data_IF_491612075654
#
_entry.id   IF_491612075654
#
_cell.length_a   1.000
_cell.length_b   1.000
_cell.length_c   1.000
_cell.angle_alpha   90.00
_cell.angle_beta   90.00
_cell.angle_gamma   90.00
#
_symmetry.space_group_name_H-M   'P 1'
#
loop_
_entity.id
_entity.type
_entity.pdbx_description
1 polymer ?
#
# COMPACT_ATOMS: atom_id res chain seq x y z
N UNK A 1 -10.26 -23.09 -2.43
CA UNK A 1 -10.52 -21.46 -2.98
C UNK A 1 -10.05 -20.96 -4.26
N UNK A 2 -10.98 -20.27 -4.80
CA UNK A 2 -10.62 -19.94 -6.30
C UNK A 2 -10.92 -18.03 -6.12
N UNK A 3 -9.62 -17.50 -6.67
CA UNK A 3 -9.25 -16.22 -6.82
C UNK A 3 -9.79 -15.17 -8.33
N UNK A 4 -9.82 -14.39 -8.45
CA UNK A 4 -9.69 -13.12 -9.53
C UNK A 4 -9.02 -12.24 -9.29
N UNK A 5 -7.69 -12.24 -10.24
CA UNK A 5 -7.15 -10.95 -9.76
C UNK A 5 -7.22 -10.23 -11.18
N UNK A 6 -7.44 -8.72 -10.86
CA UNK A 6 -7.35 -8.12 -12.20
C UNK A 6 -6.54 -6.82 -12.83
N UNK A 7 -5.88 -7.36 -13.25
CA UNK A 7 -4.55 -6.69 -13.68
C UNK A 7 -3.59 -8.04 -13.88
N UNK A 8 -2.80 -7.69 -14.92
CA UNK A 8 -1.65 -8.54 -15.13
C UNK A 8 0.10 -7.39 -14.96
N UNK A 9 -0.11 -6.30 -14.25
CA UNK A 9 0.66 -5.28 -14.27
C UNK A 9 2.04 -6.08 -13.07
N UNK A 10 3.18 -4.97 -12.26
CA UNK A 10 3.85 -5.76 -11.36
C UNK A 10 3.17 -6.28 -10.01
N UNK A 11 2.16 -5.92 -9.47
CA UNK A 11 1.74 -5.77 -8.28
C UNK A 11 0.60 -7.45 -8.49
N UNK A 12 -0.03 -7.36 -9.28
CA UNK A 12 -0.26 -8.28 -10.14
C UNK A 12 0.01 -9.64 -9.74
N UNK A 13 1.31 -9.37 -10.59
CA UNK A 13 2.56 -10.63 -10.61
C UNK A 13 2.84 -11.35 -8.72
N UNK A 14 3.34 -10.17 -7.72
CA UNK A 14 3.13 -10.72 -6.29
C UNK A 14 2.19 -10.98 -5.97
N UNK A 15 1.23 -10.77 -6.17
CA UNK A 15 -0.53 -11.58 -6.00
C UNK A 15 -0.40 -12.34 -6.41
N UNK A 16 -0.37 -12.96 -7.53
CA UNK A 16 -0.61 -14.04 -8.21
C UNK A 16 0.54 -15.20 -7.89
N UNK A 17 1.35 -15.26 -7.11
CA UNK A 17 2.86 -15.67 -7.63
C UNK A 17 2.52 -16.07 -5.65
N UNK A 18 2.13 -15.45 -4.47
CA UNK A 18 1.58 -15.48 -3.40
C UNK A 18 0.19 -16.91 -3.35
N UNK A 19 -0.23 -16.37 -4.39
CA UNK A 19 -1.71 -16.78 -4.32
C UNK A 19 -1.51 -19.05 -4.53
N UNK A 20 -0.79 -18.78 -6.36
CA UNK A 20 -0.56 -19.71 -6.60
C UNK A 20 0.01 -20.95 -5.65
N UNK A 21 0.74 -20.16 -4.69
CA UNK A 21 1.89 -21.28 -3.94
C UNK A 21 0.96 -21.46 -2.49
N UNK A 22 -0.41 -21.55 -2.36
CA UNK A 22 -1.31 -21.56 -1.72
C UNK A 22 -1.59 -23.42 -1.63
N UNK A 23 -1.34 -23.98 -0.54
CA UNK A 23 -2.28 -25.23 -0.62
C UNK A 23 -3.60 -25.43 -0.81
N UNK A 24 -4.23 -24.41 -0.44
CA UNK A 24 -5.97 -23.98 -0.24
C UNK A 24 -6.26 -23.77 -1.31
N UNK A 25 -5.39 -23.26 -2.41
CA UNK A 25 -5.68 -22.31 -3.20
C UNK A 25 -5.65 -23.70 -4.63
N UNK A 26 -6.53 -23.50 -5.32
CA UNK A 26 -7.57 -24.23 -6.66
C UNK A 26 -7.29 -23.68 -7.97
N UNK A 27 -7.50 -22.28 -8.06
CA UNK A 27 -7.53 -21.63 -9.25
C UNK A 27 -7.30 -20.18 -9.09
N UNK A 28 -6.36 -19.52 -9.87
CA UNK A 28 -6.24 -18.46 -9.47
C UNK A 28 -6.32 -17.74 -11.51
N UNK A 29 -7.72 -16.92 -11.48
CA UNK A 29 -7.83 -16.34 -12.64
C UNK A 29 -7.17 -15.27 -12.48
N UNK A 30 -6.85 -14.42 -13.93
CA UNK A 30 -5.93 -13.20 -13.78
C UNK A 30 -6.64 -12.65 -14.99
N UNK A 31 -7.03 -11.40 -15.41
CA UNK A 31 -7.86 -10.50 -16.36
C UNK A 31 -6.98 -9.19 -16.53
N UNK A 32 -6.99 -9.33 -17.86
CA UNK A 32 -6.00 -8.13 -17.90
C UNK A 32 -6.52 -7.53 -19.40
N UNK A 33 -6.16 -6.27 -19.93
CA UNK A 33 -6.83 -5.95 -21.47
C UNK A 33 -5.96 -6.18 -22.16
N UNK A 34 -4.33 -6.49 -21.90
CA UNK A 34 -3.58 -6.90 -22.64
C UNK A 34 -2.97 -8.41 -22.99
N UNK A 35 -3.15 -8.91 -23.75
CA UNK A 35 -2.94 -10.07 -24.00
C UNK A 35 -1.63 -10.75 -23.60
N UNK A 36 -0.30 -10.20 -24.00
CA UNK A 36 0.82 -9.96 -23.61
C UNK A 36 1.47 -9.94 -22.08
N UNK A 37 0.70 -9.27 -22.08
CA UNK A 37 0.94 -9.13 -20.23
C UNK A 37 0.31 -10.62 -19.62
N UNK A 38 -0.67 -11.29 -20.00
CA UNK A 38 -1.30 -12.30 -19.35
C UNK A 38 -0.59 -13.68 -19.93
N UNK A 39 0.01 -13.53 -21.29
CA UNK A 39 0.65 -14.39 -21.85
C UNK A 39 2.58 -14.69 -20.91
N UNK A 40 2.86 -13.38 -20.37
CA UNK A 40 4.15 -13.11 -19.68
C UNK A 40 4.31 -13.87 -18.46
N UNK A 41 3.21 -13.09 -17.82
CA UNK A 41 2.93 -13.83 -16.44
C UNK A 41 2.07 -14.99 -15.87
N UNK A 42 1.89 -15.84 -16.81
CA UNK A 42 1.42 -17.06 -17.20
C UNK A 42 2.58 -18.03 -17.20
N UNK A 43 3.61 -17.47 -17.74
CA UNK A 43 4.78 -18.08 -18.48
C UNK A 43 5.90 -18.22 -16.87
N UNK A 44 5.76 -16.61 -16.13
CA UNK A 44 6.63 -16.55 -15.41
C UNK A 44 5.91 -17.26 -13.99
N UNK A 45 4.93 -18.12 -13.66
CA UNK A 45 4.14 -18.02 -12.66
C UNK A 45 4.45 -19.50 -12.46
N UNK A 46 4.28 -20.06 -14.00
CA UNK A 46 4.43 -21.77 -13.92
C UNK A 46 3.64 -23.14 -13.48
N UNK A 47 2.80 -22.49 -12.84
CA UNK A 47 1.66 -23.20 -11.99
C UNK A 47 0.13 -23.69 -13.06
N UNK A 48 0.16 -24.58 -12.94
CA UNK A 48 -1.14 -25.12 -13.14
C UNK A 48 -2.74 -24.46 -13.06
N UNK A 49 -2.80 -23.81 -11.91
CA UNK A 49 -3.60 -23.04 -11.10
C UNK A 49 -3.66 -21.91 -11.80
N UNK A 50 -2.93 -21.13 -12.74
CA UNK A 50 -3.43 -20.31 -13.56
C UNK A 50 -4.06 -20.15 -14.92
N UNK A 51 -5.36 -19.72 -14.46
CA UNK A 51 -5.94 -19.41 -16.04
C UNK A 51 -6.32 -17.87 -16.27
N UNK A 52 -6.09 -17.60 -17.60
CA UNK A 52 -6.16 -15.70 -18.01
C UNK A 52 -7.14 -16.29 -18.78
N UNK A 53 -7.53 -14.22 -19.18
CA UNK A 53 -8.92 -13.67 -19.49
C UNK A 53 -8.78 -12.56 -20.06
N UNK A 54 -8.60 -12.44 -21.58
CA UNK A 54 -8.59 -11.35 -21.59
C UNK A 54 -10.38 -10.10 -21.38
N UNK A 55 -9.90 -9.83 -20.77
CA UNK A 55 -11.18 -8.48 -20.27
C UNK A 55 -10.70 -6.97 -20.13
N UNK A 56 -11.60 -6.11 -19.90
CA UNK A 56 -11.52 -4.97 -19.36
C UNK A 56 -11.97 -4.48 -18.25
N UNK A 57 -11.27 -3.81 -17.43
CA UNK A 57 -11.71 -3.83 -15.58
C UNK A 57 -12.64 -2.80 -15.76
N UNK A 58 -12.96 -2.03 -16.87
CA UNK A 58 -14.53 -1.66 -17.75
C UNK A 58 -15.70 -1.91 -17.93
N UNK A 59 -15.30 -3.35 -17.92
CA UNK A 59 -16.37 -4.07 -18.65
C UNK A 59 -17.12 -4.76 -17.78
N UNK A 60 -17.83 -4.19 -16.87
CA UNK A 60 -18.89 -4.47 -15.28
C UNK A 60 -19.38 -5.94 -16.27
N UNK A 61 -20.36 -5.97 -17.27
CA UNK A 61 -20.68 -7.73 -17.43
C UNK A 61 -19.51 -8.49 -17.43
N UNK A 62 -18.76 -8.32 -17.81
CA UNK A 62 -17.24 -9.75 -17.85
C UNK A 62 -16.76 -9.70 -16.92
N UNK A 63 -16.78 -8.35 -15.96
CA UNK A 63 -16.10 -8.81 -14.93
C UNK A 63 -16.80 -8.91 -13.88
N UNK A 64 -18.37 -9.34 -13.64
CA UNK A 64 -19.28 -10.06 -12.98
C UNK A 64 -19.47 -11.45 -13.25
N UNK A 65 -19.22 -11.98 -14.75
CA UNK A 65 -19.00 -13.43 -15.38
C UNK A 65 -17.80 -13.95 -14.49
N UNK A 66 -16.27 -13.33 -14.56
CA UNK A 66 -15.34 -13.55 -13.93
C UNK A 66 -15.53 -13.30 -12.62
N UNK A 67 -16.30 -13.15 -11.85
CA UNK A 67 -16.11 -13.14 -10.08
C UNK A 67 -16.86 -14.25 -9.65
N UNK A 68 -18.54 -14.73 -10.54
CA UNK A 68 -19.24 -15.66 -9.98
C UNK A 68 -18.56 -16.47 -9.67
N UNK A 69 -17.57 -17.40 -10.23
CA UNK A 69 -16.96 -18.48 -9.44
C UNK A 69 -15.62 -18.23 -8.50
N UNK A 70 -15.42 -17.38 -8.08
CA UNK A 70 -14.57 -17.11 -7.25
C UNK A 70 -15.09 -16.80 -5.60
N UNK A 71 -14.28 -17.06 -4.91
CA UNK A 71 -14.27 -16.51 -3.54
C UNK A 71 -13.90 -15.28 -3.19
N UNK A 72 -12.84 -14.81 -3.58
CA UNK A 72 -12.07 -13.78 -3.78
C UNK A 72 -11.86 -12.47 -4.96
N UNK A 73 -12.21 -11.18 -5.40
CA UNK A 73 -11.12 -10.81 -6.39
C UNK A 73 -10.22 -9.73 -5.60
N UNK A 74 -9.50 -9.41 -6.37
CA UNK A 74 -7.90 -8.71 -5.86
C UNK A 74 -8.24 -7.66 -7.11
N UNK A 75 -8.45 -6.66 -6.86
CA UNK A 75 -7.93 -5.55 -7.86
C UNK A 75 -6.62 -5.13 -7.81
N UNK A 76 -5.75 -4.91 -9.07
CA UNK A 76 -4.13 -4.58 -9.32
C UNK A 76 -4.44 -3.85 -10.94
N UNK A 77 -5.55 -3.19 -10.98
CA UNK A 77 -5.44 -1.85 -11.96
C UNK A 77 -5.82 -0.69 -11.30
N UNK A 78 -5.84 0.61 -12.21
CA UNK A 78 -5.93 2.00 -11.23
C UNK A 78 -6.90 1.98 -10.90
N UNK A 79 -7.22 2.55 -9.55
CA UNK A 79 -7.99 3.20 -8.32
C UNK A 79 -9.50 3.34 -9.04
N UNK A 80 -9.67 4.37 -10.26
CA UNK A 80 -10.41 4.81 -10.81
C UNK A 80 -11.76 3.44 -11.09
N UNK A 81 -10.78 2.32 -11.32
CA UNK A 81 -11.96 1.21 -11.56
C UNK A 81 -12.27 0.14 -10.41
N UNK A 82 -11.97 0.36 -9.31
CA UNK A 82 -12.85 0.08 -8.17
C UNK A 82 -13.42 0.20 -7.35
N UNK A 83 -14.30 0.97 -7.56
CA UNK A 83 -15.45 0.93 -7.15
C UNK A 83 -16.78 0.40 -7.94
N UNK A 84 -16.61 0.24 -8.93
CA UNK A 84 -16.98 -0.28 -10.19
C UNK A 84 -16.76 -1.86 -10.04
N UNK A 85 -15.57 -2.30 -9.63
CA UNK A 85 -15.25 -3.96 -9.54
C UNK A 85 -15.55 -4.46 -7.83
N UNK A 86 -15.66 -3.12 -7.10
CA UNK A 86 -16.29 -3.44 -5.63
C UNK A 86 -17.96 -3.66 -6.13
N UNK A 87 -18.76 -3.07 -6.59
CA UNK A 87 -19.88 -3.13 -6.57
C UNK A 87 -19.99 -4.56 -7.46
N UNK A 88 -19.76 -4.92 -8.28
CA UNK A 88 -19.74 -6.01 -9.22
C UNK A 88 -19.39 -7.91 -7.89
N UNK A 89 -18.26 -7.59 -7.77
CA UNK A 89 -18.03 -8.18 -5.97
C UNK A 89 -19.38 -8.19 -5.52
N UNK A 90 -19.51 -7.15 -4.82
CA UNK A 90 -21.02 -7.35 -3.77
C UNK A 90 -22.09 -8.18 -4.77
N UNK A 91 -22.54 -7.78 -6.12
CA UNK A 91 -22.81 -8.59 -6.55
C UNK A 91 -23.11 -9.74 -6.82
N UNK A 92 -21.75 -9.96 -6.96
CA UNK A 92 -21.98 -11.74 -7.06
C UNK A 92 -21.02 -12.84 -6.24
N UNK A 93 -21.46 -11.84 -4.75
CA UNK A 93 -21.10 -12.68 -3.32
C UNK A 93 -19.63 -13.24 -3.48
N UNK A 94 -18.88 -11.90 -3.85
CA UNK A 94 -17.30 -12.44 -3.86
C UNK A 94 -16.59 -11.53 -2.97
N UNK A 95 -16.10 -12.00 -2.44
CA UNK A 95 -14.81 -10.84 -1.08
C UNK A 95 -14.13 -10.08 -2.50
N UNK A 96 -13.57 -8.75 -1.77
CA UNK A 96 -13.47 -7.84 -2.91
C UNK A 96 -11.87 -6.94 -1.66
N UNK A 97 -10.73 -7.26 -2.44
CA UNK A 97 -9.60 -6.03 -2.22
C UNK A 97 -9.10 -5.60 -3.04
N UNK A 98 -8.37 -3.97 -2.94
CA UNK A 98 -7.72 -3.46 -3.50
C UNK A 98 -6.38 -2.27 -3.50
N UNK A 99 -5.86 -2.45 -4.45
CA UNK A 99 -4.25 -1.78 -3.72
C UNK A 99 -4.51 -0.16 -3.41
N UNK A 100 -5.46 0.64 -3.12
CA UNK A 100 -5.70 1.99 -2.75
C UNK A 100 -5.33 2.53 -3.97
N UNK A 101 -5.27 3.66 -3.69
CA UNK A 101 -4.72 5.05 -4.68
C UNK A 101 -5.64 6.02 -4.94
N UNK A 102 -6.81 6.30 -4.45
CA UNK A 102 -7.80 7.82 -4.04
C UNK A 102 -8.23 7.49 -2.76
N UNK A 103 -8.26 8.90 -1.86
CA UNK A 103 -9.21 8.65 -0.90
C UNK A 103 -10.83 8.92 -0.94
N UNK A 104 -11.14 9.43 -1.94
CA UNK A 104 -13.02 9.73 -2.52
C UNK A 104 -13.02 8.39 -2.92
N UNK A 105 -12.23 7.02 -3.82
CA UNK A 105 -12.96 5.73 -4.12
C UNK A 105 -12.98 5.50 -3.10
N UNK A 106 -11.90 5.35 -2.63
CA UNK A 106 -11.72 4.53 -1.43
C UNK A 106 -13.16 4.84 -0.08
N UNK A 107 -13.63 6.22 0.29
CA UNK A 107 -14.75 6.14 0.90
C UNK A 107 -16.35 5.76 -0.13
N UNK A 108 -15.92 6.22 -1.49
CA UNK A 108 -17.25 5.50 -2.03
C UNK A 108 -16.93 3.81 -1.82
N UNK A 109 -16.33 3.05 -1.63
CA UNK A 109 -15.89 1.93 -1.77
C UNK A 109 -16.78 1.69 -0.38
N UNK A 110 -16.23 1.98 0.76
CA UNK A 110 -16.75 2.12 2.01
C UNK A 110 -18.13 2.30 2.32
N UNK A 111 -18.81 3.32 1.76
CA UNK A 111 -20.54 3.37 1.16
C UNK A 111 -20.73 2.02 0.82
N UNK A 112 -20.38 0.72 0.40
CA UNK A 112 -20.80 -0.07 0.18
C UNK A 112 -21.39 -1.11 1.55
N UNK A 113 -20.70 -0.93 2.04
CA UNK A 113 -20.87 -1.51 3.65
C UNK A 113 -22.27 -2.32 3.55
N UNK A 114 -23.21 -1.49 3.74
CA UNK A 114 -24.37 -1.90 4.03
C UNK A 114 -24.97 -3.15 2.82
N UNK A 115 -25.06 -2.58 1.45
CA UNK A 115 -24.74 -3.76 0.61
C UNK A 115 -24.16 -4.91 0.64
N UNK A 116 -22.86 -4.90 0.91
CA UNK A 116 -21.55 -6.11 1.42
C UNK A 116 -21.86 -6.74 2.00
N UNK A 117 -22.88 -6.44 3.56
CA UNK A 117 -22.79 -6.47 4.46
C UNK A 117 -24.64 -7.80 3.94
N UNK A 118 -25.50 -7.45 3.77
CA UNK A 118 -26.56 -8.04 3.17
C UNK A 118 -26.22 -9.39 1.90
N UNK A 119 -24.94 -8.90 1.61
CA UNK A 119 -24.51 -9.75 0.35
C UNK A 119 -23.70 -11.11 0.97
N UNK A 120 -23.59 -10.71 2.29
CA UNK A 120 -22.85 -11.74 3.11
C UNK A 120 -21.12 -11.59 2.82
N UNK A 121 -20.25 -10.84 2.15
CA UNK A 121 -19.12 -10.38 2.07
C UNK A 121 -18.96 -9.39 2.47
N UNK A 122 -17.26 -9.13 2.41
CA UNK A 122 -16.32 -8.00 2.87
C UNK A 122 -15.54 -7.46 1.79
N UNK A 123 -15.53 -6.34 1.85
CA UNK A 123 -14.47 -5.10 0.92
C UNK A 123 -13.72 -4.28 1.77
N UNK A 124 -12.26 -4.69 1.31
CA UNK A 124 -11.38 -4.09 2.04
C UNK A 124 -10.86 -3.24 1.24
N UNK A 125 -10.79 -2.09 1.07
CA UNK A 125 -9.78 -1.14 0.47
C UNK A 125 -8.82 -0.84 0.61
N UNK A 126 -7.67 -0.44 -0.22
CA UNK A 126 -6.41 -0.03 0.75
C UNK A 126 -5.36 -1.02 1.44
N UNK A 127 -5.11 -2.54 0.63
CA UNK A 127 -4.41 -3.45 1.07
C UNK A 127 -3.04 -3.67 0.35
N UNK A 128 -2.64 -3.04 -0.03
CA UNK A 128 -1.03 -2.73 -0.54
C UNK A 128 -0.32 -1.88 0.90
N UNK A 129 1.15 -1.21 0.46
CA UNK A 129 1.89 -1.35 1.20
C UNK A 129 1.89 0.14 2.24
N UNK A 130 1.45 1.13 1.52
CA UNK A 130 1.14 2.62 2.07
C UNK A 130 0.22 3.34 0.63
N UNK A 131 -0.70 2.85 1.40
CA UNK A 131 -1.89 2.48 2.34
C UNK A 131 -1.61 0.63 2.49
N UNK A 132 -1.92 0.58 3.45
CA UNK A 132 -2.76 -0.92 3.77
C UNK A 132 -1.25 -2.08 5.00
N UNK A 133 -0.30 -2.22 4.63
CA UNK A 133 0.63 -2.75 5.64
C UNK A 133 0.48 -1.96 6.92
N UNK A 134 1.47 -0.24 6.34
CA UNK A 134 1.43 0.45 7.31
C UNK A 134 -0.09 0.81 7.96
N UNK A 135 -1.15 0.78 7.80
CA UNK A 135 -2.40 0.93 8.47
C UNK A 135 -2.84 -0.28 9.54
N UNK A 136 -2.53 -1.49 8.84
CA UNK A 136 -2.18 -2.53 9.74
C UNK A 136 -1.32 -2.90 11.28
N UNK A 137 -0.47 -2.00 10.46
CA UNK A 137 0.33 -2.19 11.56
C UNK A 137 0.82 -0.86 12.98
N UNK A 138 -0.44 0.05 12.02
CA UNK A 138 -0.31 1.45 13.03
C UNK A 138 -1.27 1.33 14.07
N UNK A 139 -2.35 0.33 13.92
CA UNK A 139 -3.70 -0.35 14.30
C UNK A 139 -3.32 -1.24 15.53
N UNK A 140 -2.04 -2.75 15.02
CA UNK A 140 -1.40 -3.40 15.96
C UNK A 140 -1.05 -2.67 16.76
N UNK A 141 -0.17 -1.34 16.91
CA UNK A 141 0.56 -0.69 17.81
C UNK A 141 -0.46 0.14 18.94
N UNK A 142 -1.03 0.81 18.17
CA UNK A 142 -2.25 1.20 19.11
C UNK A 142 -3.10 0.63 19.95
N UNK A 143 -3.18 -0.94 19.26
CA UNK A 143 -4.18 -1.69 20.27
C UNK A 143 -3.07 -1.90 21.47
N UNK A 144 -1.65 -1.74 21.73
CA UNK A 144 -0.99 -2.35 22.19
C UNK A 144 -0.61 -1.45 23.57
N UNK A 145 -0.97 0.06 23.40
CA UNK A 145 -1.28 1.15 24.20
C UNK A 145 -2.25 1.04 25.03
N UNK A 146 -1.91 1.60 26.54
CA UNK A 146 -3.54 2.21 27.19
C UNK A 146 -4.28 3.58 26.38
N UNK A 147 -3.01 4.18 25.95
CA UNK A 147 -3.63 5.90 25.31
C UNK A 147 -2.33 6.09 24.51
N UNK A 148 -2.81 6.22 23.30
CA UNK A 148 -1.56 6.60 22.11
C UNK A 148 -1.42 8.25 22.04
N UNK A 149 -0.61 9.09 22.03
CA UNK A 149 -0.04 10.15 21.93
C UNK A 149 0.00 10.33 20.49
N UNK A 150 1.34 9.84 19.99
CA UNK A 150 1.19 9.82 18.38
C UNK A 150 1.46 8.36 17.43
N UNK A 151 1.15 8.68 16.47
CA UNK A 151 1.81 7.67 15.07
C UNK A 151 2.09 7.78 14.12
N UNK A 152 3.53 7.52 13.88
CA UNK A 152 4.59 8.44 12.56
C UNK A 152 4.69 7.24 11.85
N UNK A 153 4.07 7.58 10.22
CA UNK A 153 4.43 6.19 9.51
C UNK A 153 5.87 6.95 8.79
N UNK A 154 7.04 6.25 7.94
CA UNK A 154 7.27 6.26 7.06
C UNK A 154 7.96 5.39 6.31
N UNK A 155 7.76 5.59 5.40
CA UNK A 155 8.03 4.53 4.02
C UNK A 155 8.34 5.34 2.91
N UNK A 156 9.92 4.31 2.38
CA UNK A 156 10.48 4.74 0.68
C UNK A 156 10.51 3.80 0.10
N UNK A 157 10.17 3.88 -1.24
CA UNK A 157 10.55 2.91 -2.13
C UNK A 157 12.18 3.46 -2.98
N UNK A 158 12.94 2.75 -2.68
CA UNK A 158 14.20 3.53 -3.24
C UNK A 158 15.36 2.20 -4.22
N UNK A 159 15.92 2.75 -5.32
CA UNK A 159 17.20 1.85 -5.59
C UNK A 159 18.44 1.61 -4.37
N UNK A 160 18.81 0.43 -4.22
CA UNK A 160 20.07 0.18 -3.85
C UNK A 160 21.00 1.25 -4.34
N UNK A 161 21.22 1.28 -5.32
CA UNK A 161 22.56 2.69 -5.93
C UNK A 161 21.76 3.86 -6.17
N UNK A 162 21.54 4.46 -5.38
CA UNK A 162 21.28 6.20 -6.00
C UNK A 162 21.70 6.36 -6.91
N UNK A 163 21.35 6.96 -8.22
CA UNK A 163 21.86 8.11 -9.10
C UNK A 163 21.43 9.25 -9.11
N UNK A 164 22.20 10.04 -9.52
CA UNK A 164 21.75 11.49 -10.66
C UNK A 164 20.84 11.26 -11.47
N UNK A 165 20.09 12.50 -11.94
CA UNK A 165 19.59 13.42 -10.91
C UNK A 165 19.00 14.02 -9.78
N UNK A 166 18.22 12.62 -9.03
CA UNK A 166 17.18 12.27 -8.33
C UNK A 166 17.57 11.77 -7.32
N UNK A 167 18.58 10.93 -7.27
CA UNK A 167 18.82 10.26 -6.32
C UNK A 167 18.01 9.11 -6.14
N UNK A 168 17.11 8.87 -7.47
CA UNK A 168 15.82 7.68 -7.25
C UNK A 168 16.03 7.45 -8.73
N UNK A 169 14.76 6.03 -8.71
CA UNK A 169 14.79 5.51 -10.05
C UNK A 169 12.97 5.05 -9.70
N UNK A 170 12.04 4.59 -10.66
CA UNK A 170 10.71 4.42 -10.92
C UNK A 170 10.87 2.79 -9.95
N UNK A 171 9.99 2.75 -9.25
CA UNK A 171 9.56 1.76 -8.52
C UNK A 171 8.02 1.24 -8.68
N UNK A 172 7.20 2.32 -9.18
CA UNK A 172 5.74 2.41 -9.23
C UNK A 172 5.69 3.38 -10.15
N UNK A 173 4.36 3.95 -10.51
CA UNK A 173 4.51 4.92 -12.00
C UNK A 173 4.55 6.07 -11.77
N UNK A 174 5.31 6.78 -12.70
CA UNK A 174 5.71 8.07 -12.69
C UNK A 174 4.39 9.02 -12.26
N UNK A 175 3.49 8.94 -12.96
CA UNK A 175 2.32 9.75 -12.73
C UNK A 175 1.38 9.47 -11.14
N UNK A 176 2.23 8.00 -9.91
CA UNK A 176 1.19 8.35 -8.97
C UNK A 176 2.74 8.89 -8.14
N UNK A 177 3.83 8.68 -8.51
CA UNK A 177 4.18 9.19 -7.54
C UNK A 177 4.55 11.15 -7.93
N UNK A 178 4.28 11.59 -9.06
CA UNK A 178 3.73 13.37 -9.05
C UNK A 178 2.68 13.43 -8.57
N UNK A 179 1.44 12.35 -8.58
CA UNK A 179 0.13 12.63 -7.52
C UNK A 179 0.75 12.81 -6.05
N UNK A 180 1.65 11.82 -5.57
CA UNK A 180 2.21 11.70 -4.47
C UNK A 180 2.78 13.02 -3.82
N UNK A 181 3.41 13.85 -4.33
CA UNK A 181 4.03 14.94 -4.25
C UNK A 181 3.20 16.42 -4.58
N UNK A 182 1.74 16.45 -5.25
CA UNK A 182 1.55 17.58 -5.61
C UNK A 182 -0.01 17.78 -5.04
N UNK A 183 -0.71 16.48 -4.06
CA UNK A 183 -1.84 16.96 -3.39
C UNK A 183 -1.25 17.04 -1.85
N UNK A 184 -2.68 17.63 -1.20
CA UNK A 184 -2.53 17.91 -0.28
C UNK A 184 -2.72 16.78 1.11
N UNK A 185 -1.57 16.84 2.16
CA UNK A 185 -1.46 15.92 2.74
C UNK A 185 -2.12 15.64 4.01
N UNK A 186 -3.16 14.67 4.26
CA UNK A 186 -4.26 14.57 5.73
C UNK A 186 -3.81 14.37 7.23
N UNK A 187 -3.46 14.89 7.67
CA UNK A 187 -2.46 14.10 9.19
C UNK A 187 -3.77 14.60 10.20
N UNK A 188 -3.33 14.08 11.75
CA UNK A 188 -4.04 14.22 12.72
C UNK A 188 -2.74 15.39 13.69
N UNK A 189 -3.35 16.39 13.85
CA UNK A 189 -2.68 17.57 14.93
C UNK A 189 -3.73 17.98 16.13
N UNK A 190 -3.31 17.81 17.49
CA UNK A 190 -4.49 18.13 18.76
C UNK A 190 -5.46 17.05 18.68
N UNK A 191 -5.75 16.02 18.25
CA UNK A 191 -6.64 15.50 17.74
C UNK A 191 -7.48 15.83 16.56
N UNK A 192 -7.20 16.10 16.02
CA UNK A 192 -8.14 17.31 15.03
C UNK A 192 -7.16 16.76 13.53
N UNK A 193 -8.01 16.57 12.03
CA UNK A 193 -7.90 16.49 10.69
C UNK A 193 -7.33 17.96 10.23
N UNK A 194 -5.91 18.13 10.07
CA UNK A 194 -5.37 18.88 9.65
C UNK A 194 -4.56 18.52 8.11
N UNK A 195 -4.80 19.74 7.42
CA UNK A 195 -4.46 19.49 6.03
C UNK A 195 -2.30 20.26 5.79
N UNK A 196 -1.70 19.46 5.51
CA UNK A 196 -0.60 19.60 5.31
C UNK A 196 -0.09 19.91 3.97
N UNK A 197 0.90 20.68 3.44
CA UNK A 197 1.26 21.07 2.21
C UNK A 197 2.49 20.04 2.00
N UNK A 198 2.33 18.95 0.62
CA UNK A 198 3.43 17.91 0.03
C UNK A 198 4.93 18.90 0.17
N UNK A 199 5.66 17.97 -0.04
CA UNK A 199 7.07 18.24 0.01
C UNK A 199 7.85 19.29 1.28
N UNK A 200 6.84 19.10 2.53
CA UNK A 200 6.97 20.06 3.70
C UNK A 200 7.51 19.06 4.64
N UNK A 201 7.63 19.51 5.95
CA UNK A 201 8.46 19.14 6.80
C UNK A 201 9.83 17.75 6.82
N UNK A 202 10.20 18.57 5.96
CA UNK A 202 11.49 17.48 6.04
C UNK A 202 12.11 17.51 7.52
N UNK A 203 12.62 15.89 7.26
CA UNK A 203 12.95 15.56 8.40
C UNK A 203 13.82 14.79 8.30
N UNK A 204 15.28 14.44 8.97
CA UNK A 204 16.54 13.45 9.04
C UNK A 204 16.01 12.17 9.53
N UNK A 205 16.10 11.11 9.01
CA UNK A 205 16.61 10.03 9.51
C UNK A 205 17.34 8.63 9.81
N UNK A 206 17.48 7.83 10.24
CA UNK A 206 18.72 6.66 10.10
C UNK A 206 18.16 5.79 9.78
N UNK A 207 18.45 4.70 9.20
CA UNK A 207 18.84 3.28 8.94
C UNK A 207 19.94 2.83 8.82
N UNK A 208 19.64 1.56 9.12
CA UNK A 208 21.00 0.88 9.12
C UNK A 208 21.82 0.61 8.09
N UNK A 209 23.39 0.60 7.91
CA UNK A 209 24.20 0.49 6.82
C UNK A 209 23.29 -0.25 5.62
N UNK A 210 23.22 -0.35 4.89
CA UNK A 210 24.14 0.85 3.98
C UNK A 210 23.29 1.91 3.78
N UNK A 211 22.15 2.53 4.35
CA UNK A 211 21.68 3.54 3.72
C UNK A 211 21.93 4.85 4.79
N UNK A 212 22.21 4.68 6.07
CA UNK A 212 22.71 5.91 6.64
C UNK A 212 21.50 6.89 7.15
N UNK A 213 22.17 8.11 6.52
CA UNK A 213 20.93 9.30 6.94
C UNK A 213 20.37 9.23 5.85
N UNK A 214 19.19 9.69 5.73
CA UNK A 214 17.66 9.69 4.78
C UNK A 214 16.97 10.66 5.37
N UNK A 215 15.99 11.58 4.41
CA UNK A 215 15.14 12.28 4.26
C UNK A 215 13.79 11.65 4.52
N UNK A 216 13.04 12.29 4.98
CA UNK A 216 11.41 12.35 4.61
C UNK A 216 10.61 13.58 5.02
N UNK A 217 9.72 13.46 3.98
CA UNK A 217 8.65 14.38 3.76
C UNK A 217 7.75 13.97 3.56
N UNK A 218 6.78 15.14 3.76
CA UNK A 218 5.17 15.17 3.84
C UNK A 218 4.59 14.38 2.29
N UNK A 219 3.79 13.47 1.65
CA UNK A 219 3.45 12.96 0.91
C UNK A 219 2.00 12.61 1.03
N UNK A 220 0.93 13.01 -0.36
CA UNK A 220 -0.52 12.04 -0.20
C UNK A 220 -0.74 10.78 -0.17
N UNK A 221 -1.47 10.59 0.12
CA UNK A 221 -1.68 8.58 0.01
C UNK A 221 -1.58 8.07 1.12
N UNK A 222 -0.15 7.81 1.26
CA UNK A 222 0.33 6.55 2.42
C UNK A 222 -0.85 6.93 3.75
N UNK A 223 -1.41 7.61 4.15
CA UNK A 223 -2.06 7.67 5.42
C UNK A 223 -3.59 7.04 5.15
N UNK A 224 -4.24 7.40 4.00
CA UNK A 224 -5.28 7.38 3.52
C UNK A 224 -6.60 7.46 4.47
N UNK A 225 -7.40 6.28 5.28
CA UNK A 225 -8.17 6.70 6.47
C UNK A 225 -7.89 6.59 7.03
N UNK A 226 -6.51 6.43 8.15
CA UNK A 226 -5.54 6.34 8.97
C UNK A 226 -6.30 8.11 10.38
N UNK A 227 -6.26 9.28 9.47
CA UNK A 227 -6.44 10.12 10.49
C UNK A 227 -8.29 10.11 10.95
N UNK A 228 -8.95 9.67 9.95
CA UNK A 228 -9.99 9.79 10.13
C UNK A 228 -10.53 8.52 11.16
N UNK A 229 -10.08 7.39 11.19
CA UNK A 229 -9.84 6.11 12.13
C UNK A 229 -9.70 7.04 13.19
N UNK A 230 -8.58 7.81 13.47
CA UNK A 230 -7.84 7.92 14.81
C UNK A 230 -8.35 9.25 15.69
N UNK A 231 -8.84 9.80 14.70
CA UNK A 231 -9.44 11.22 15.25
C UNK A 231 -9.74 11.17 16.45
N UNK A 232 -9.58 12.19 17.42
CA UNK A 232 -10.05 12.34 18.86
C UNK A 232 -9.52 11.00 19.74
N UNK A 233 -8.69 9.71 19.05
CA UNK A 233 -8.24 8.94 19.91
C UNK A 233 -6.56 8.67 19.58
N UNK A 234 -5.57 9.84 18.68
CA UNK A 234 -4.20 10.02 18.91
C UNK A 234 -4.53 11.47 18.77
N UNK A 235 -3.58 12.02 19.73
CA UNK A 235 -3.02 13.48 19.35
C UNK A 235 -2.36 13.79 17.98
N UNK A 236 -1.30 13.05 17.25
CA UNK A 236 -0.96 13.49 16.87
C UNK A 236 -1.04 11.99 15.39
N UNK A 237 -0.79 12.02 13.99
CA UNK A 237 -0.65 10.72 12.88
C UNK A 237 0.31 11.72 11.80
N UNK A 238 0.96 11.23 11.44
CA UNK A 238 1.20 11.85 10.14
C UNK A 238 1.67 10.52 9.45
N UNK A 239 1.97 10.64 7.96
CA UNK A 239 2.99 10.18 6.73
C UNK A 239 3.81 10.72 6.24
N UNK A 240 5.19 10.02 5.99
CA UNK A 240 6.20 11.33 5.54
C UNK A 240 6.69 9.99 4.29
N UNK A 241 7.03 10.21 2.75
CA UNK A 241 7.93 9.34 2.09
C UNK A 241 9.31 9.74 2.56
N UNK A 242 9.88 8.36 2.23
CA UNK A 242 11.45 8.60 2.96
C UNK A 242 11.99 8.56 1.40
N UNK A 243 13.54 9.43 1.18
CA UNK A 243 14.11 9.87 0.18
C UNK A 243 15.32 9.15 0.62
N UNK A 244 16.38 9.44 -0.52
CA UNK A 244 18.06 10.14 -0.39
C UNK A 244 18.14 11.49 -0.10
N UNK A 245 18.80 11.52 0.66
CA UNK A 245 19.10 13.71 1.17
C UNK A 245 19.39 14.13 -0.75
N UNK A 246 18.57 15.62 0.02
CA UNK A 246 18.44 16.31 -1.70
C UNK A 246 17.30 15.78 -2.84
N UNK A 247 16.72 14.92 -2.94
CA UNK A 247 15.78 15.02 -3.94
C UNK A 247 14.38 15.68 -3.39
N UNK A 248 14.13 15.57 -2.46
CA UNK A 248 12.84 16.42 -1.94
C UNK A 248 12.94 18.11 -2.12
N UNK A 249 14.35 18.72 -2.02
CA UNK A 249 14.82 20.00 -2.92
C UNK A 249 14.70 20.53 -4.58
N UNK A 250 15.21 19.00 -4.92
CA UNK A 250 15.13 18.76 -6.20
C UNK A 250 13.47 18.87 -7.07
N UNK A 251 12.70 18.25 -6.05
CA UNK A 251 11.38 18.15 -6.70
C UNK A 251 11.01 19.07 -6.06
N UNK A 252 10.97 19.86 -5.47
CA UNK A 252 10.54 21.41 -5.09
C UNK A 252 10.42 22.11 -6.06
N UNK A 253 12.26 22.35 -6.41
CA UNK A 253 11.97 23.25 -7.59
C UNK A 253 11.09 22.70 -8.82
N UNK A 254 10.86 21.80 -9.18
CA UNK A 254 10.45 21.43 -10.33
C UNK A 254 8.75 21.96 -10.34
N UNK A 255 8.30 21.79 -8.71
CA UNK A 255 7.23 21.81 -8.26
C UNK A 255 7.00 23.85 -8.04
N UNK A 256 7.98 24.73 -7.63
CA UNK A 256 7.57 25.80 -7.92
C UNK A 256 7.94 26.74 -9.02
N UNK A 257 8.50 25.85 -10.27
CA UNK A 257 8.39 25.95 -11.57
C UNK A 257 7.29 25.76 -12.42
N UNK A 258 6.52 25.17 -12.03
CA UNK A 258 5.10 24.91 -12.36
C UNK A 258 5.02 23.99 -13.13
N UNK A 259 6.29 22.86 -13.28
CA UNK A 259 6.39 21.75 -14.32
C UNK A 259 5.69 20.64 -13.99
N UNK A 260 4.53 20.33 -12.58
CA UNK A 260 3.62 19.91 -12.32
C UNK A 260 2.42 20.40 -12.20
N UNK A 261 2.01 21.65 -13.26
CA UNK A 261 0.48 21.91 -13.40
C UNK A 261 -0.03 21.18 -14.68
N UNK A 262 -1.55 21.04 -14.81
CA UNK A 262 -2.17 20.23 -15.54
C UNK A 262 -2.55 21.47 -16.18
N UNK A 263 -2.73 23.12 -15.47
CA UNK A 263 -2.90 24.13 -16.29
C UNK A 263 -2.56 23.82 -17.86
N UNK A 264 -2.54 24.03 -19.00
CA UNK A 264 -2.15 24.49 -20.17
C UNK A 264 -0.83 25.68 -20.70
N UNK A 265 0.05 25.47 -20.66
CA UNK A 265 1.09 26.40 -21.45
C UNK A 265 1.24 27.01 -23.09
N UNK A 266 1.36 27.56 -23.11
CA UNK A 266 1.72 27.96 -24.91
C UNK A 266 3.17 27.67 -25.07
N UNK A 267 3.72 27.16 -25.65
CA UNK A 267 5.15 27.07 -26.24
C UNK A 267 5.33 27.15 -27.81
N UNK A 268 6.23 27.91 -28.36
CA UNK A 268 6.07 28.04 -30.16
C UNK A 268 4.58 28.13 -30.68
N UNK A 269 3.67 28.29 -30.22
CA UNK A 269 2.00 28.52 -30.38
C UNK A 269 1.54 27.07 -30.02
N UNK A 270 1.99 26.39 -29.54
CA UNK A 270 1.69 24.67 -29.15
C UNK A 270 1.16 24.66 -27.62
N UNK A 271 -0.24 24.53 -27.20
CA UNK A 271 -0.64 23.80 -26.33
C UNK A 271 0.07 23.02 -25.25
N UNK A 272 0.56 22.77 -24.34
CA UNK A 272 1.57 21.97 -23.75
C UNK A 272 0.86 21.89 -22.32
N UNK A 273 0.78 20.60 -21.42
CA UNK A 273 0.50 20.60 -20.27
C UNK A 273 1.60 20.18 -19.33
N UNK A 274 2.22 20.85 -18.73
CA UNK A 274 3.41 21.08 -17.78
C UNK A 274 3.82 19.66 -17.53
N UNK A 275 2.72 19.05 -16.63
CA UNK A 275 3.05 17.80 -15.69
C UNK A 275 3.72 16.67 -16.78
N UNK A 276 2.27 16.83 -18.15
CA UNK A 276 2.43 15.39 -19.35
C UNK A 276 3.94 15.11 -19.68
N UNK A 277 4.59 16.37 -19.94
CA UNK A 277 5.68 16.93 -20.54
C UNK A 277 7.07 15.90 -18.99
N UNK A 278 6.53 16.59 -17.99
CA UNK A 278 7.51 16.27 -16.96
C UNK A 278 7.23 15.02 -16.47
N UNK A 279 5.96 13.96 -16.75
CA UNK A 279 5.93 12.50 -16.25
C UNK A 279 7.01 11.83 -17.44
N UNK A 280 6.71 11.92 -19.02
CA UNK A 280 7.81 11.36 -19.57
C UNK A 280 8.82 11.90 -19.68
N UNK A 281 9.45 13.19 -19.38
CA UNK A 281 10.69 13.21 -18.79
C UNK A 281 11.24 12.45 -17.66
N UNK A 282 10.42 11.92 -16.84
CA UNK A 282 11.13 11.11 -16.09
C UNK A 282 10.67 9.31 -16.73
N UNK A 283 10.24 8.88 -16.95
CA UNK A 283 9.80 7.91 -18.00
C UNK A 283 10.88 7.97 -18.74
N UNK A 284 11.51 8.83 -19.24
CA UNK A 284 13.03 8.73 -19.89
C UNK A 284 13.92 8.50 -19.62
N UNK A 285 14.40 9.43 -18.89
CA UNK A 285 15.59 9.17 -18.15
C UNK A 285 15.56 8.68 -16.50
N UNK A 286 14.17 8.69 -16.09
CA UNK A 286 15.18 7.59 -14.94
C UNK A 286 14.55 6.24 -14.88
N UNK A 287 15.03 5.30 -14.50
CA UNK A 287 15.68 3.70 -14.87
C UNK A 287 14.56 3.41 -14.28
N UNK A 288 13.75 1.93 -14.44
CA UNK A 288 12.88 0.99 -13.72
C UNK A 288 13.64 0.30 -12.88
N UNK A 289 13.45 0.35 -11.78
CA UNK A 289 14.49 -0.43 -10.77
C UNK A 289 13.84 -1.33 -10.65
N UNK A 290 14.83 -2.52 -11.01
CA UNK A 290 14.59 -4.14 -10.52
C UNK A 290 15.41 -4.33 -8.87
N UNK A 291 16.38 -4.10 -8.52
CA UNK A 291 17.18 -4.00 -7.93
C UNK A 291 17.23 -3.12 -6.35
N UNK A 292 15.45 -3.24 -6.22
CA UNK A 292 14.88 -1.59 -5.69
C UNK A 292 15.12 -2.56 -3.85
N UNK A 293 14.67 -1.29 -2.78
CA UNK A 293 14.56 -1.58 -1.21
C UNK A 293 13.50 -1.09 -1.13
N UNK A 294 12.33 -1.49 -0.45
CA UNK A 294 11.56 -0.81 0.61
C UNK A 294 12.30 -0.54 1.93
N UNK A 295 11.60 0.62 2.44
CA UNK A 295 11.95 1.08 4.18
C UNK A 295 10.54 1.30 4.52
N UNK A 296 10.65 0.71 5.40
CA UNK A 296 9.17 0.86 6.75
C UNK A 296 9.64 0.98 7.68
N UNK A 297 8.96 2.16 8.12
CA UNK A 297 9.32 2.50 10.13
C UNK A 297 7.80 2.91 10.23
N UNK A 298 7.37 1.94 11.25
CA UNK A 298 5.99 2.67 11.93
C UNK A 298 6.43 2.96 13.10
N UNK A 299 6.02 4.07 14.00
CA UNK A 299 6.30 4.42 15.61
C UNK A 299 4.86 4.62 15.81
N UNK A 300 4.25 3.72 17.27
CA UNK A 300 3.54 4.92 18.05
C UNK A 300 3.56 4.48 19.09
N UNK A 301 3.67 6.26 19.52
CA UNK A 301 4.12 6.28 21.18
C UNK A 301 2.64 6.78 21.89
N UNK A 302 2.72 6.11 23.22
CA UNK A 302 1.87 6.87 24.22
C UNK A 302 2.45 6.00 25.54
N UNK A 303 1.02 5.88 26.33
CA UNK A 303 1.08 5.30 28.02
C UNK A 303 1.01 3.26 27.73
N UNK A 304 1.99 3.15 28.46
CA UNK A 304 2.06 1.43 27.90
C UNK A 304 1.02 0.89 29.09
N UNK A 305 0.03 -0.39 28.58
CA UNK A 305 -0.75 -0.54 29.41
C UNK A 305 -0.63 -1.49 30.01
N UNK A 306 -0.76 -1.05 31.62
CA UNK A 306 -0.29 -2.05 32.90
C UNK A 306 -0.85 -4.00 32.40
N UNK A 307 -2.00 -4.11 32.20
CA UNK A 307 -2.35 -5.50 32.27
C UNK A 307 -1.92 -6.13 30.68
N UNK A 308 -1.11 -5.60 29.54
CA UNK A 308 -0.17 -6.44 28.88
C UNK A 308 0.73 -6.54 28.76
N UNK A 309 1.65 -7.28 29.33
CA UNK A 309 3.11 -7.40 29.20
C UNK A 309 3.40 -7.51 27.76
N UNK A 310 4.24 -6.72 26.64
CA UNK A 310 5.10 -6.41 25.74
C UNK A 310 5.69 -7.92 25.03
N UNK A 311 5.49 -8.85 24.42
CA UNK A 311 6.48 -9.99 23.93
C UNK A 311 7.15 -9.00 22.51
N UNK A 312 8.27 -9.08 22.39
CA UNK A 312 9.25 -8.53 21.66
C UNK A 312 9.64 -9.38 20.87
N UNK A 313 10.09 -9.37 19.43
CA UNK A 313 10.49 -9.93 18.52
C UNK A 313 11.33 -10.92 19.03
N UNK A 314 12.01 -10.79 20.05
CA UNK A 314 13.09 -11.61 20.69
C UNK A 314 12.82 -12.70 21.46
N UNK A 315 11.57 -12.57 21.73
CA UNK A 315 10.94 -13.08 22.75
C UNK A 315 10.60 -12.73 24.37
N UNK A 316 11.50 -11.36 24.70
CA UNK A 316 11.44 -11.00 25.54
C UNK A 316 10.47 -10.29 26.14
N UNK A 317 9.80 -10.88 27.62
CA UNK A 317 8.67 -10.22 28.46
C UNK A 317 8.89 -8.91 29.33
N UNK A 318 8.56 -8.02 28.98
CA UNK A 318 8.75 -6.59 30.16
C UNK A 318 7.51 -6.58 30.90
N UNK A 319 7.56 -6.60 32.19
CA UNK A 319 6.74 -6.33 33.02
C UNK A 319 6.35 -4.55 32.64
N UNK A 320 4.84 -4.04 32.36
CA UNK A 320 4.31 -3.11 32.14
C UNK A 320 4.60 -1.95 33.02
N UNK A 321 5.73 -0.88 32.96
CA UNK A 321 5.57 0.38 33.94
C UNK A 321 4.77 0.97 33.31
N UNK A 322 4.28 2.14 34.26
CA UNK A 322 3.53 3.58 33.94
C UNK A 322 4.35 4.46 33.35
N UNK A 323 5.16 4.16 32.56
CA UNK A 323 6.30 4.86 31.73
C UNK A 323 5.56 5.12 29.93
N UNK A 324 5.98 5.81 29.79
CA UNK A 324 6.01 6.06 28.09
C UNK A 324 6.68 5.10 27.25
N UNK A 325 5.81 4.30 26.32
CA UNK A 325 6.38 3.70 25.44
C UNK A 325 6.03 3.59 23.90
N UNK A 326 7.38 3.59 22.91
CA UNK A 326 7.36 3.35 21.68
C UNK A 326 7.15 1.85 21.43
N UNK A 327 6.02 1.53 20.02
CA UNK A 327 5.91 0.44 19.82
C UNK A 327 6.40 0.64 17.90
N UNK A 328 7.55 0.30 17.62
CA UNK A 328 8.48 0.68 16.68
C UNK A 328 8.55 -0.95 15.85
N UNK A 329 7.96 -0.59 14.54
CA UNK A 329 7.89 -1.76 13.28
C UNK A 329 8.55 -1.23 12.21
N UNK A 330 10.04 -1.94 11.85
CA UNK A 330 10.79 -1.86 10.74
C UNK A 330 11.12 -3.01 9.93
N UNK A 331 10.84 -2.41 9.01
CA UNK A 331 11.02 -3.23 7.65
C UNK A 331 12.39 -2.80 6.62
N UNK A 332 13.41 -3.64 6.31
CA UNK A 332 13.87 -3.58 4.99
C UNK A 332 13.95 -4.56 4.33
N UNK A 333 12.84 -4.18 2.80
CA UNK A 333 13.44 -5.66 2.19
C UNK A 333 13.55 -5.25 0.71
N UNK A 334 14.17 -6.51 0.16
CA UNK A 334 15.01 -6.45 -0.84
C UNK A 334 14.38 -7.08 -2.03
N UNK A 335 14.01 -6.61 -3.42
CA UNK A 335 14.43 -7.05 -4.74
C UNK A 335 14.99 -8.74 -4.25
N UNK A 336 14.42 -9.91 -4.14
CA UNK A 336 14.42 -11.22 -4.53
C UNK A 336 14.86 -11.84 -5.70
N UNK A 337 16.02 -12.58 -5.45
CA UNK A 337 16.44 -12.75 -7.23
C UNK A 337 15.77 -14.54 -7.55
N UNK A 338 15.79 -15.10 -5.99
CA UNK A 338 14.80 -16.18 -6.34
C UNK A 338 13.39 -16.22 -6.90
N UNK A 339 12.45 -15.42 -6.52
CA UNK A 339 10.80 -14.84 -7.27
C UNK A 339 11.14 -14.33 -8.48
N UNK A 340 12.57 -13.32 -8.49
CA UNK A 340 12.55 -12.20 -9.38
C UNK A 340 11.50 -11.17 -9.16
N UNK A 341 10.88 -11.00 -7.82
CA UNK A 341 10.04 -9.93 -7.58
C UNK A 341 11.18 -9.02 -6.89
N UNK A 342 11.02 -7.18 -7.17
CA UNK A 342 11.42 -6.51 -6.72
C UNK A 342 10.73 -6.23 -5.05
N UNK A 343 11.58 -5.23 -4.41
CA UNK A 343 10.54 -5.11 -3.12
C UNK A 343 9.65 -4.68 -3.03
N UNK A 344 9.14 -3.61 -3.72
CA UNK A 344 7.75 -2.86 -4.02
C UNK A 344 6.88 -4.06 -4.45
N UNK A 345 7.34 -5.05 -5.18
CA UNK A 345 5.97 -6.07 -6.03
C UNK A 345 6.32 -6.99 -4.57
N UNK A 346 7.14 -7.16 -3.70
CA UNK A 346 6.76 -7.89 -2.49
C UNK A 346 6.00 -7.67 -1.98
N UNK A 347 5.96 -6.26 -1.21
CA UNK A 347 5.95 -5.55 0.24
C UNK A 347 4.64 -4.92 -0.32
N UNK A 348 3.83 -4.60 -1.14
CA UNK A 348 2.74 -4.39 -1.66
C UNK A 348 2.02 -5.81 -1.86
N UNK A 349 2.36 -6.19 -3.09
CA UNK A 349 1.35 -7.12 -3.72
C UNK A 349 1.09 -8.66 -2.33
N UNK A 350 2.39 -9.13 -2.21
CA UNK A 350 2.17 -10.05 -0.89
C UNK A 350 1.14 -9.36 0.28
N UNK A 351 1.02 -7.98 0.31
CA UNK A 351 -0.03 -7.36 1.63
C UNK A 351 -1.52 -7.77 0.95
N UNK A 352 -1.37 -7.47 0.37
CA UNK A 352 -2.86 -7.52 -0.83
C UNK A 352 -3.32 -9.23 -0.69
N UNK A 353 -2.02 -10.47 -1.54
CA UNK A 353 -2.46 -11.16 -1.77
C UNK A 353 -2.82 -12.09 0.43
N UNK A 354 -1.89 -11.41 1.09
CA UNK A 354 -2.41 -11.94 2.69
C UNK A 354 -3.82 -11.60 2.90
N UNK A 355 -4.41 -10.72 3.04
CA UNK A 355 -5.89 -9.76 3.08
C UNK A 355 -6.63 -10.40 2.51
N UNK A 356 -6.35 -10.93 0.76
CA UNK A 356 -7.19 -11.89 -0.10
C UNK A 356 -7.86 -12.87 0.98
N UNK A 357 -6.08 -13.53 0.83
CA UNK A 357 -6.45 -14.56 1.71
C UNK A 357 -6.79 -14.96 3.00
N UNK A 358 -7.05 -13.95 3.58
CA UNK A 358 -7.44 -13.89 5.14
C UNK A 358 -9.11 -13.78 4.89
N UNK A 359 -9.57 -13.29 4.02
CA UNK A 359 -10.68 -13.10 2.97
C UNK A 359 -11.44 -14.53 2.91
N UNK A 360 -11.07 -15.45 2.04
CA UNK A 360 -11.27 -16.41 1.50
C UNK A 360 -11.10 -17.57 2.89
N UNK A 361 -10.13 -17.41 3.96
CA UNK A 361 -10.08 -18.27 4.64
C UNK A 361 -11.47 -17.90 5.58
N UNK A 362 -11.84 -16.86 5.26
CA UNK A 362 -13.25 -16.83 7.02
C UNK A 362 -12.07 -15.52 8.40
N UNK A 363 -10.80 -15.62 8.06
CA UNK A 363 -10.44 -15.41 9.16
C UNK A 363 -10.50 -13.62 9.02
N UNK A 364 -11.24 -12.88 8.38
CA UNK A 364 -12.01 -11.46 8.50
C UNK A 364 -13.50 -12.06 8.81
N UNK A 365 -13.90 -11.95 9.87
CA UNK A 365 -14.87 -12.10 10.31
C UNK A 365 -16.15 -11.15 10.41
N UNK A 366 -16.19 -10.28 9.42
CA UNK A 366 -16.82 -9.46 9.44
C UNK A 366 -17.48 -9.53 8.18
N UNK A 367 -18.87 -8.90 7.82
CA UNK A 367 -19.71 -9.13 6.20
C UNK A 367 -20.19 -7.35 5.92
N UNK A 368 -19.78 -6.43 5.03
CA UNK A 368 -20.08 -5.26 5.18
C UNK A 368 -18.40 -4.53 4.20
N UNK A 369 -18.11 -3.30 4.27
CA UNK A 369 -17.00 -2.67 3.81
C UNK A 369 -16.55 -2.04 4.82
N UNK A 370 -15.02 -2.43 4.99
CA UNK A 370 -14.52 -1.76 6.23
C UNK A 370 -12.33 -1.31 5.74
N UNK A 371 -12.07 -0.70 6.49
CA UNK A 371 -10.52 -0.35 6.26
C UNK A 371 -9.97 -1.40 7.26
N UNK A 372 -8.46 -1.56 6.27
CA UNK A 372 -7.79 -2.88 6.78
C UNK A 372 -7.64 -2.44 8.48
N UNK A 373 -6.84 -1.41 8.70
CA UNK A 373 -7.01 -1.23 10.57
C UNK A 373 -8.05 -1.41 11.13
N UNK A 374 -9.48 -1.42 10.61
CA UNK A 374 -10.54 -1.54 11.32
C UNK A 374 -10.96 -3.78 11.31
N UNK A 375 -10.35 -4.29 10.50
CA UNK A 375 -10.97 -5.40 10.18
C UNK A 375 -10.04 -6.55 10.04
N UNK A 376 -8.93 -6.31 9.74
CA UNK A 376 -7.67 -7.16 9.44
C UNK A 376 -6.99 -7.68 10.95
N UNK A 377 -7.01 -8.91 11.11
CA UNK A 377 -6.36 -9.02 12.58
C UNK A 377 -4.80 -8.95 12.19
N UNK A 378 -4.40 -8.68 13.17
CA UNK A 378 -2.85 -7.92 12.90
C UNK A 378 -2.30 -8.43 13.37
N UNK A 379 -2.43 -9.67 14.51
CA UNK A 379 -1.43 -10.91 14.77
C UNK A 379 -1.12 -11.56 13.90
N UNK A 380 -2.13 -11.93 13.30
CA UNK A 380 -2.34 -13.24 12.01
C UNK A 380 -1.34 -12.33 10.75
N UNK A 381 -1.99 -11.50 10.28
CA UNK A 381 -1.32 -10.36 9.03
C UNK A 381 0.55 -10.46 9.47
N UNK A 382 0.74 -9.63 10.44
CA UNK A 382 2.11 -10.20 10.78
C UNK A 382 3.23 -11.18 10.80
N UNK A 383 1.87 -12.12 10.77
CA UNK A 383 2.92 -13.65 10.95
C UNK A 383 2.62 -13.94 9.74
N UNK A 384 1.95 -13.83 8.46
CA UNK A 384 1.90 -14.54 6.81
C UNK A 384 2.99 -13.28 6.60
N UNK A 385 2.90 -12.01 7.38
CA UNK A 385 3.87 -11.24 6.64
C UNK A 385 5.59 -11.95 6.56
N UNK A 386 6.01 -12.61 7.83
CA UNK A 386 7.19 -12.98 8.00
C UNK A 386 7.20 -14.47 7.25
N UNK A 387 6.62 -15.58 7.50
CA UNK A 387 5.99 -16.76 6.64
C UNK A 387 6.47 -16.47 4.99
N UNK A 388 6.22 -15.14 4.75
CA UNK A 388 6.75 -14.71 3.46
C UNK A 388 8.05 -14.21 2.81
N UNK A 389 9.03 -14.24 4.35
CA UNK A 389 10.50 -13.81 4.43
C UNK A 389 10.71 -11.83 5.02
N UNK A 390 9.53 -11.54 4.78
CA UNK A 390 9.30 -10.14 5.10
C UNK A 390 9.90 -9.60 6.29
N UNK A 391 10.78 -9.61 6.69
CA UNK A 391 11.48 -9.57 8.05
C UNK A 391 11.35 -8.28 8.71
N UNK A 392 10.27 -8.32 9.07
CA UNK A 392 9.19 -7.15 10.06
C UNK A 392 9.46 -7.34 11.59
N UNK A 393 10.78 -6.50 11.89
CA UNK A 393 10.97 -6.26 13.35
C UNK A 393 10.15 -5.45 14.02
N UNK A 394 10.02 -5.95 15.15
CA UNK A 394 9.14 -5.51 16.40
C UNK A 394 9.69 -4.93 17.64
N UNK A 395 9.80 -4.00 17.84
CA UNK A 395 10.35 -3.58 19.64
C UNK A 395 9.22 -2.76 20.18
N UNK A 396 9.56 -2.56 21.39
CA UNK A 396 9.01 -2.08 22.34
C UNK A 396 9.72 -1.59 23.17
N UNK A 397 10.49 0.12 23.40
CA UNK A 397 11.15 0.86 24.06
C UNK A 397 10.44 2.12 25.29
#
# INVERSE_FOLDING_TARGET
MRFLVIGAGMQARAVAYDLVRQNDVEEVRIADIEPERLRTLKRALRSPKVKTFKADAGDRRRMTELMKPCDVAVSCVPYFFNLGLGRAAVATRTHFCDLGGNNDVVHAELALSAQAKKAGVTVVPDCGLAPGMVSILAADGFSRLERTDSIRIRVGGLPRKPKPPLNYALVFSANGLINEYVEPCLVLREGKLAWREPLADVEELTFPKPFGKLEAFNTSGGSSTLPHTFRGRVESLDYKTIRYPGHCAKVRLLFDLGLTDMKPTVVDGKRIIPRHLLIQRLEAVLPWEKDDVVLLRVEVEGKESRNRGFKDSSGGRRKGTDGKMTVRYELVDYADRGSGLTAMERTTGFSAAIVALMLGRGQIGCAGAFTGENCVPSATYIRELRQRGLRLRVTAR
#
